data_IF_077985934962
#
_entry.id   IF_077985934962
#
_cell.length_a   1.000
_cell.length_b   1.000
_cell.length_c   1.000
_cell.angle_alpha   90.00
_cell.angle_beta   90.00
_cell.angle_gamma   90.00
#
_symmetry.space_group_name_H-M   'P 1'
#
loop_
_entity.id
_entity.type
_entity.pdbx_description
1 polymer ?
#
# COMPACT_ATOMS: atom_id res chain seq x y z
N UNK A 1 8.61 11.77 -21.86
CA UNK A 1 9.62 10.80 -21.62
C UNK A 1 9.85 10.17 -22.83
N UNK A 2 11.11 10.26 -23.15
CA UNK A 2 12.12 9.05 -24.42
C UNK A 2 11.83 7.69 -23.76
N UNK A 3 12.38 6.69 -24.79
CA UNK A 3 12.44 5.15 -24.30
C UNK A 3 13.86 5.42 -23.50
N UNK A 4 15.02 6.24 -23.74
CA UNK A 4 16.36 6.75 -22.82
C UNK A 4 15.50 6.52 -21.39
N UNK A 5 14.65 7.81 -20.96
CA UNK A 5 14.53 7.68 -19.62
C UNK A 5 13.71 6.43 -19.15
N UNK A 6 12.36 5.63 -19.69
CA UNK A 6 12.02 4.49 -19.60
C UNK A 6 13.04 3.27 -19.25
N UNK A 7 13.98 2.98 -19.64
CA UNK A 7 15.30 2.26 -19.85
C UNK A 7 15.98 2.51 -18.16
N UNK A 8 16.10 4.17 -17.97
CA UNK A 8 16.60 4.60 -16.77
C UNK A 8 16.21 3.96 -15.91
N UNK A 9 14.24 3.99 -15.87
CA UNK A 9 13.23 4.50 -14.76
C UNK A 9 13.39 2.57 -14.54
N UNK A 10 13.33 1.67 -15.73
CA UNK A 10 13.44 0.31 -15.65
C UNK A 10 14.36 -0.39 -14.55
N UNK A 11 15.76 0.26 -15.05
CA UNK A 11 16.84 -0.17 -14.46
C UNK A 11 17.27 0.22 -13.07
N UNK A 12 16.62 1.24 -12.30
CA UNK A 12 16.66 2.25 -11.10
C UNK A 12 16.03 1.06 -10.43
N UNK A 13 14.75 1.17 -10.70
CA UNK A 13 13.39 0.06 -10.45
C UNK A 13 14.00 -1.01 -9.71
N UNK A 14 14.71 -2.08 -10.52
CA UNK A 14 15.72 -3.48 -10.59
C UNK A 14 16.78 -2.83 -9.53
N UNK A 15 17.21 -1.96 -8.78
CA UNK A 15 18.25 -1.45 -7.97
C UNK A 15 19.26 -2.04 -9.43
N UNK A 16 19.62 -2.26 -10.15
CA UNK A 16 20.53 -2.26 -11.08
C UNK A 16 21.53 -1.09 -11.44
N UNK A 17 23.32 -1.51 -11.68
CA UNK A 17 24.10 -0.48 -11.76
C UNK A 17 24.33 -0.61 -13.59
N UNK A 18 24.49 0.70 -13.95
CA UNK A 18 25.13 0.70 -15.89
C UNK A 18 25.94 -0.57 -15.51
N UNK A 19 26.61 -1.31 -15.30
CA UNK A 19 27.29 -2.12 -15.29
C UNK A 19 26.64 -3.83 -15.48
N UNK A 20 25.58 -3.85 -14.40
CA UNK A 20 25.04 -4.94 -14.21
C UNK A 20 23.93 -5.40 -15.34
N UNK A 21 23.23 -3.78 -15.70
CA UNK A 21 22.62 -3.96 -17.04
C UNK A 21 23.44 -4.52 -18.65
N UNK A 22 24.49 -3.69 -18.02
CA UNK A 22 25.31 -3.96 -19.40
C UNK A 22 25.75 -5.63 -20.02
N UNK A 23 26.20 -5.87 -18.63
CA UNK A 23 26.51 -7.99 -18.86
C UNK A 23 25.21 -7.94 -19.06
N UNK A 24 24.19 -8.38 -18.27
CA UNK A 24 22.71 -8.60 -17.96
C UNK A 24 22.22 -8.59 -19.96
N UNK A 25 22.26 -7.36 -20.42
CA UNK A 25 21.61 -7.67 -21.90
C UNK A 25 23.09 -7.57 -22.70
N UNK A 26 23.71 -7.72 -22.86
CA UNK A 26 25.08 -8.08 -23.61
C UNK A 26 25.47 -6.55 -24.27
N UNK A 27 25.65 -5.43 -23.87
CA UNK A 27 25.57 -4.17 -24.32
C UNK A 27 26.63 -3.87 -23.36
N UNK A 28 27.51 -2.64 -24.44
CA UNK A 28 28.45 -1.88 -23.56
C UNK A 28 27.81 -1.18 -22.44
N UNK A 29 28.51 -0.96 -21.21
CA UNK A 29 27.38 0.31 -20.33
C UNK A 29 27.97 1.38 -20.90
N UNK A 30 28.65 2.12 -21.94
CA UNK A 30 28.80 3.47 -22.39
C UNK A 30 27.49 3.22 -23.22
N UNK A 31 27.25 2.75 -24.09
CA UNK A 31 25.51 2.53 -25.24
C UNK A 31 24.28 2.98 -23.92
N UNK A 32 24.82 1.76 -23.10
CA UNK A 32 23.44 2.21 -22.20
C UNK A 32 23.36 3.30 -21.51
N UNK A 33 24.46 4.23 -21.66
CA UNK A 33 24.54 5.41 -20.57
C UNK A 33 24.07 6.44 -22.04
N UNK A 34 24.49 6.32 -22.62
CA UNK A 34 23.85 7.07 -24.45
C UNK A 34 22.77 6.69 -24.19
N UNK A 35 22.16 5.90 -24.14
CA UNK A 35 20.30 5.44 -24.35
C UNK A 35 19.69 5.75 -23.63
N UNK A 36 19.99 5.83 -22.10
CA UNK A 36 19.33 6.56 -21.08
C UNK A 36 19.30 8.25 -21.01
N UNK A 37 20.51 8.63 -21.99
CA UNK A 37 20.67 10.17 -22.06
C UNK A 37 19.89 10.97 -23.28
N UNK A 38 19.68 9.63 -23.90
CA UNK A 38 18.82 10.09 -25.50
C UNK A 38 19.79 10.48 -26.61
N UNK A 39 20.98 10.32 -26.30
CA UNK A 39 22.49 10.51 -27.23
C UNK A 39 22.58 9.66 -28.04
N UNK A 40 21.50 8.18 -28.01
CA UNK A 40 21.53 7.34 -28.99
C UNK A 40 20.56 6.47 -28.97
N UNK A 41 19.85 5.72 -30.17
CA UNK A 41 18.50 5.27 -30.09
C UNK A 41 19.03 3.61 -30.30
N UNK A 42 18.75 3.00 -29.35
CA UNK A 42 18.87 1.79 -29.55
C UNK A 42 17.98 0.62 -30.68
N UNK A 43 18.80 -0.30 -31.25
CA UNK A 43 18.22 -0.91 -32.47
C UNK A 43 16.61 -1.38 -31.89
N UNK A 44 15.87 -2.45 -32.47
CA UNK A 44 15.03 -3.13 -32.25
C UNK A 44 15.49 -4.64 -31.37
N UNK A 45 16.27 -5.34 -31.95
CA UNK A 45 17.16 -6.60 -31.16
C UNK A 45 17.69 -5.90 -29.69
N UNK A 46 18.30 -4.70 -29.62
CA UNK A 46 18.75 -4.51 -28.62
C UNK A 46 17.73 -3.79 -27.32
N UNK A 47 16.58 -3.65 -27.94
CA UNK A 47 15.47 -3.35 -26.89
C UNK A 47 14.91 -4.40 -26.48
N UNK A 48 14.72 -5.90 -27.31
CA UNK A 48 14.19 -6.86 -26.79
C UNK A 48 15.36 -7.38 -25.75
N UNK A 49 16.62 -6.81 -26.00
CA UNK A 49 17.14 -7.18 -25.04
C UNK A 49 17.31 -6.98 -23.55
N UNK A 50 17.26 -5.48 -23.82
CA UNK A 50 17.34 -4.41 -22.85
C UNK A 50 15.57 -5.16 -21.67
N UNK A 51 14.33 -5.23 -22.07
CA UNK A 51 13.53 -5.75 -21.63
C UNK A 51 13.31 -6.74 -21.13
N UNK A 52 13.59 -7.68 -21.88
CA UNK A 52 14.46 -8.85 -20.72
C UNK A 52 15.09 -9.01 -19.69
N UNK A 53 16.69 -8.30 -19.77
CA UNK A 53 17.00 -7.92 -18.81
C UNK A 53 16.82 -7.38 -17.50
N UNK A 54 15.63 -6.31 -17.86
CA UNK A 54 14.97 -5.19 -16.72
C UNK A 54 14.07 -6.02 -16.13
N UNK A 55 13.27 -6.92 -16.80
CA UNK A 55 11.96 -7.93 -16.99
C UNK A 55 11.04 -7.01 -16.51
N UNK A 56 10.99 -6.14 -18.01
CA UNK A 56 9.88 -5.40 -18.23
C UNK A 56 9.33 -6.15 -19.91
N UNK A 57 7.94 -5.81 -20.44
CA UNK A 57 7.46 -5.50 -21.58
C UNK A 57 8.26 -4.39 -22.62
N UNK A 58 8.11 -5.16 -23.68
CA UNK A 58 8.64 -4.08 -24.56
C UNK A 58 7.88 -2.59 -25.03
N UNK A 59 6.71 -2.90 -24.25
CA UNK A 59 5.45 -2.09 -24.72
C UNK A 59 5.73 -1.14 -23.57
N UNK A 60 6.48 -1.62 -21.89
CA UNK A 60 6.74 -0.52 -21.19
C UNK A 60 7.54 0.41 -21.55
N UNK A 61 8.19 -0.02 -22.79
CA UNK A 61 9.62 1.06 -22.77
C UNK A 61 9.08 2.12 -24.14
N UNK A 62 7.80 2.05 -24.70
CA UNK A 62 7.74 2.77 -25.64
C UNK A 62 5.93 3.42 -24.96
N UNK A 63 5.99 3.20 -23.79
CA UNK A 63 4.89 3.86 -23.08
C UNK A 63 4.91 5.17 -22.92
N UNK A 64 4.41 6.31 -23.49
CA UNK A 64 4.41 7.65 -23.18
C UNK A 64 4.35 7.86 -21.73
N UNK A 65 4.96 8.17 -20.85
CA UNK A 65 4.63 9.14 -19.66
C UNK A 65 3.97 10.43 -19.97
N UNK A 66 2.72 10.05 -19.00
CA UNK A 66 1.40 10.83 -19.54
C UNK A 66 1.20 11.63 -18.15
N UNK A 67 2.06 11.60 -17.24
CA UNK A 67 1.43 12.13 -15.48
C UNK A 67 3.22 11.89 -15.27
N UNK A 68 3.67 13.28 -14.48
CA UNK A 68 4.77 13.48 -14.20
C UNK A 68 4.92 13.54 -12.57
N UNK A 69 4.82 12.22 -12.08
CA UNK A 69 4.80 12.09 -10.48
C UNK A 69 6.03 13.13 -9.88
N UNK A 70 6.15 13.78 -9.01
CA UNK A 70 6.73 14.26 -8.08
C UNK A 70 6.29 14.33 -6.37
N UNK A 71 6.98 13.21 -6.42
CA UNK A 71 7.01 12.63 -4.78
C UNK A 71 6.88 13.58 -3.87
N UNK A 72 6.08 14.35 -3.39
CA UNK A 72 6.22 15.79 -2.51
C UNK A 72 6.58 15.20 -1.59
N UNK A 73 7.49 15.52 -0.29
CA UNK A 73 7.57 14.92 1.34
C UNK A 73 7.43 12.72 0.99
N UNK A 74 8.20 12.64 0.72
CA UNK A 74 8.84 11.17 1.57
C UNK A 74 9.08 11.83 2.60
N UNK A 75 7.76 11.57 3.79
CA UNK A 75 8.30 11.21 5.05
C UNK A 75 8.86 9.95 5.59
N UNK A 76 10.25 10.15 5.87
CA UNK A 76 11.74 9.35 6.33
C UNK A 76 10.91 8.32 7.26
N UNK A 77 10.77 7.16 7.64
CA UNK A 77 10.95 6.54 8.37
C UNK A 77 11.31 4.71 8.01
N UNK A 78 12.74 5.36 7.54
CA UNK A 78 13.62 4.29 7.66
C UNK A 78 15.22 4.68 7.01
N UNK A 79 16.03 4.03 8.06
CA UNK A 79 17.46 4.55 7.08
C UNK A 79 17.64 4.06 6.02
N UNK A 80 16.86 3.47 4.99
CA UNK A 80 17.00 3.70 3.84
C UNK A 80 18.19 3.94 2.76
N UNK A 81 18.76 3.07 2.20
CA UNK A 81 19.96 3.97 1.22
C UNK A 81 19.70 4.36 -0.20
N UNK A 82 20.57 5.37 -0.32
CA UNK A 82 19.90 6.25 -1.35
C UNK A 82 19.65 5.78 -2.83
N UNK A 83 20.05 4.14 -3.06
CA UNK A 83 20.21 3.71 -4.02
C UNK A 83 18.37 2.96 -3.74
N UNK A 84 18.30 2.35 -2.72
CA UNK A 84 17.03 1.37 -2.25
C UNK A 84 15.85 2.54 -2.49
N UNK A 85 16.07 3.83 -1.89
CA UNK A 85 15.10 4.99 -1.98
C UNK A 85 14.95 5.07 -3.51
N UNK A 86 16.11 5.31 -4.06
CA UNK A 86 15.53 5.45 -6.12
C UNK A 86 14.86 4.40 -6.40
N UNK A 87 15.17 2.97 -5.94
CA UNK A 87 14.15 1.98 -6.20
C UNK A 87 13.13 1.95 -6.09
N UNK A 88 12.56 1.86 -4.81
CA UNK A 88 11.27 2.54 -4.34
C UNK A 88 10.79 3.55 -4.98
N UNK A 89 11.03 4.88 -5.04
CA UNK A 89 10.74 5.62 -5.66
C UNK A 89 10.05 5.73 -7.21
N UNK A 90 10.88 4.74 -7.98
CA UNK A 90 10.38 4.11 -9.28
C UNK A 90 9.91 3.12 -9.67
N UNK A 91 9.33 2.35 -8.47
CA UNK A 91 8.32 1.81 -8.56
C UNK A 91 7.27 2.13 -8.33
N UNK A 92 7.16 2.83 -7.17
CA UNK A 92 5.88 3.81 -6.68
C UNK A 92 5.60 4.54 -8.06
N UNK A 93 6.20 5.47 -8.74
CA UNK A 93 5.52 5.97 -9.92
C UNK A 93 5.02 5.11 -11.24
N UNK A 94 6.43 3.99 -11.23
CA UNK A 94 5.69 2.87 -12.48
C UNK A 94 4.15 2.44 -12.01
N UNK A 95 3.64 2.12 -10.60
CA UNK A 95 2.61 1.79 -10.21
C UNK A 95 1.40 2.77 -10.53
N UNK A 96 1.66 3.59 -9.55
CA UNK A 96 0.83 5.12 -9.73
C UNK A 96 0.49 5.23 -11.61
N UNK A 97 1.39 5.59 -12.07
CA UNK A 97 1.35 5.51 -13.75
C UNK A 97 0.29 5.17 -14.49
N UNK A 98 0.50 3.72 -14.02
CA UNK A 98 -0.55 2.94 -14.56
C UNK A 98 -1.87 2.83 -13.81
N UNK A 99 -1.90 2.80 -12.46
CA UNK A 99 -3.65 3.46 -12.03
C UNK A 99 -3.83 4.82 -12.25
N UNK A 100 -3.36 5.65 -12.78
CA UNK A 100 -3.82 6.95 -13.04
C UNK A 100 -4.06 6.90 -14.14
N UNK A 101 -3.72 6.17 -15.30
CA UNK A 101 -4.03 5.41 -16.67
C UNK A 101 -5.53 4.77 -16.78
N UNK A 102 -5.27 3.89 -15.98
CA UNK A 102 -6.64 3.13 -15.59
C UNK A 102 -7.80 4.08 -15.64
N UNK A 103 -7.76 4.37 -14.62
CA UNK A 103 -8.69 5.69 -13.77
C UNK A 103 -9.06 6.96 -15.11
N UNK A 104 -8.28 7.50 -15.85
CA UNK A 104 -8.35 8.30 -16.92
C UNK A 104 -9.36 7.99 -17.87
N UNK A 105 -10.14 6.38 -18.04
CA UNK A 105 -10.94 5.99 -18.37
C UNK A 105 -12.16 5.97 -17.95
N UNK A 106 -12.35 6.06 -16.76
CA UNK A 106 -13.51 6.26 -16.15
C UNK A 106 -13.74 7.90 -15.06
N UNK A 107 -13.53 9.26 -15.43
CA UNK A 107 -13.70 10.49 -15.16
C UNK A 107 -14.54 10.35 -13.83
N UNK A 108 -15.93 9.57 -14.58
CA UNK A 108 -17.06 9.66 -12.99
C UNK A 108 -16.85 9.10 -11.95
N UNK A 109 -15.52 8.28 -12.05
CA UNK A 109 -15.41 7.56 -10.75
C UNK A 109 -14.31 8.31 -10.31
N UNK A 110 -13.51 9.44 -9.85
CA UNK A 110 -12.77 10.11 -9.68
C UNK A 110 -13.18 10.59 -8.09
N UNK A 111 -13.28 10.05 -7.38
CA UNK A 111 -13.36 10.06 -6.15
C UNK A 111 -12.76 11.26 -5.44
N UNK A 112 -13.42 12.14 -4.86
CA UNK A 112 -13.17 13.66 -4.33
C UNK A 112 -12.44 12.76 -3.29
N UNK A 113 -11.75 13.78 -2.52
CA UNK A 113 -10.83 13.41 -1.61
C UNK A 113 -11.53 13.75 -0.12
N UNK A 114 -11.66 12.86 0.72
CA UNK A 114 -12.84 13.15 1.90
C UNK A 114 -11.47 12.85 2.74
N UNK A 115 -10.75 13.74 3.27
CA UNK A 115 -9.41 14.09 4.39
C UNK A 115 -9.64 15.27 5.06
N UNK A 116 -11.20 15.41 6.08
CA UNK A 116 -10.22 16.84 7.21
C UNK A 116 -9.37 17.03 7.95
N UNK A 117 -8.65 18.02 7.56
CA UNK A 117 -7.66 18.34 8.69
C UNK A 117 -8.07 18.47 10.24
N UNK A 118 -7.42 17.74 11.62
CA UNK A 118 -7.69 18.32 12.62
C UNK A 118 -6.90 18.74 13.25
N UNK A 119 -6.96 20.10 14.20
CA UNK A 119 -5.79 20.71 14.81
C UNK A 119 -5.82 20.06 16.18
N UNK A 120 -4.13 19.57 16.48
CA UNK A 120 -3.66 18.83 17.64
C UNK A 120 -2.84 19.43 18.33
N UNK A 121 -3.56 19.73 19.81
CA UNK A 121 -3.07 20.69 20.68
C UNK A 121 -2.46 19.60 21.89
N UNK A 122 -3.12 18.42 21.98
CA UNK A 122 -2.79 17.38 23.19
C UNK A 122 -3.55 15.75 22.78
N UNK A 123 -2.49 14.63 22.95
CA UNK A 123 -2.99 13.47 22.83
C UNK A 123 -4.56 13.39 22.68
N UNK A 124 -5.11 13.91 23.95
CA UNK A 124 -6.25 13.52 24.06
C UNK A 124 -7.77 13.76 23.05
N UNK A 125 -6.91 14.93 22.52
CA UNK A 125 -7.59 15.41 21.25
C UNK A 125 -7.59 14.54 19.94
N UNK A 126 -6.40 13.61 19.93
CA UNK A 126 -6.21 12.85 18.75
C UNK A 126 -7.41 11.52 19.09
N UNK A 127 -8.09 11.12 19.78
CA UNK A 127 -9.31 10.24 20.19
C UNK A 127 -10.98 11.04 19.21
N UNK A 128 -11.03 12.35 19.93
CA UNK A 128 -11.89 13.45 19.00
C UNK A 128 -11.64 13.20 17.19
N UNK A 129 -10.31 13.41 17.19
CA UNK A 129 -10.28 13.24 15.31
C UNK A 129 -10.14 12.09 14.94
N UNK A 130 -10.17 10.81 15.89
CA UNK A 130 -10.64 9.48 15.01
C UNK A 130 -11.85 9.27 14.99
N UNK A 131 -12.64 9.54 16.25
CA UNK A 131 -14.31 9.18 16.14
C UNK A 131 -14.76 10.61 14.72
N UNK A 132 -14.65 11.52 14.47
CA UNK A 132 -15.02 12.83 13.47
C UNK A 132 -14.90 12.39 12.69
N UNK A 133 -13.29 11.15 12.25
CA UNK A 133 -12.93 10.65 10.87
C UNK A 133 -14.22 9.48 11.04
N UNK A 134 -14.34 8.71 11.75
CA UNK A 134 -15.39 7.78 11.48
C UNK A 134 -16.57 8.13 11.35
N UNK A 135 -16.77 9.41 11.70
CA UNK A 135 -18.28 9.89 11.35
C UNK A 135 -18.73 10.37 9.84
N UNK A 136 -17.37 11.26 9.63
CA UNK A 136 -16.84 11.80 8.13
C UNK A 136 -17.04 10.76 7.32
N UNK A 137 -16.62 9.70 7.23
CA UNK A 137 -16.53 7.83 6.63
C UNK A 137 -17.74 6.98 6.61
N UNK A 138 -18.92 7.46 7.31
CA UNK A 138 -19.45 6.95 8.04
C UNK A 138 -19.59 4.96 8.38
N UNK A 139 -18.55 5.39 8.92
CA UNK A 139 -18.51 3.88 9.39
C UNK A 139 -18.10 3.33 10.79
N UNK A 140 -19.57 3.90 11.46
CA UNK A 140 -20.27 3.67 12.54
C UNK A 140 -18.78 3.46 13.82
N UNK A 141 -18.93 2.55 14.32
CA UNK A 141 -18.39 2.06 15.42
C UNK A 141 -17.93 0.43 15.33
N UNK A 142 -18.04 -0.02 14.46
CA UNK A 142 -18.25 -1.88 14.34
C UNK A 142 -16.59 -2.37 14.02
N UNK A 143 -15.81 -2.96 13.91
CA UNK A 143 -14.60 -3.42 13.06
C UNK A 143 -14.70 -2.88 11.62
N UNK A 144 -13.54 -2.14 11.32
CA UNK A 144 -13.51 -1.79 9.71
C UNK A 144 -13.12 -3.25 8.75
N UNK A 145 -14.09 -3.72 8.06
CA UNK A 145 -14.17 -4.98 7.41
C UNK A 145 -12.70 -5.31 6.06
N UNK A 146 -12.47 -4.06 5.78
CA UNK A 146 -11.23 -3.85 4.86
C UNK A 146 -10.91 -2.44 5.13
N UNK A 147 -9.85 -2.12 5.40
CA UNK A 147 -9.21 -0.79 6.15
C UNK A 147 -8.71 -0.11 4.52
N UNK A 148 -8.21 -1.26 3.32
CA UNK A 148 -7.69 -0.79 2.29
C UNK A 148 -8.55 -0.32 1.12
N UNK A 149 -9.54 -1.04 1.30
CA UNK A 149 -10.57 -0.27 0.50
C UNK A 149 -11.42 0.52 1.08
N UNK A 150 -11.63 0.89 2.01
CA UNK A 150 -12.24 2.12 2.84
C UNK A 150 -11.00 3.37 2.11
N UNK A 151 -9.54 3.13 2.44
CA UNK A 151 -8.93 4.43 1.83
C UNK A 151 -8.93 4.54 0.22
N UNK A 152 -9.31 3.09 -0.51
CA UNK A 152 -9.95 3.94 -2.12
C UNK A 152 -11.23 4.26 -2.36
N UNK A 153 -12.04 4.25 -1.27
CA UNK A 153 -13.48 4.79 -1.49
C UNK A 153 -13.45 5.68 -1.04
N UNK A 154 -12.68 6.45 -0.25
CA UNK A 154 -12.31 7.87 0.17
C UNK A 154 -11.40 8.78 -0.87
N UNK A 155 -11.01 8.15 -2.15
CA UNK A 155 -10.18 8.78 -3.02
C UNK A 155 -8.65 8.90 -2.79
N UNK A 156 -8.16 8.05 -1.73
CA UNK A 156 -6.92 7.87 -2.01
C UNK A 156 -6.01 6.59 -2.36
N UNK A 157 -4.90 6.83 -2.92
CA UNK A 157 -4.57 5.62 -4.12
C UNK A 157 -3.68 5.23 -3.19
N UNK A 158 -4.43 3.67 -3.36
CA UNK A 158 -3.89 2.31 -1.93
C UNK A 158 -2.61 1.90 -3.02
N UNK A 159 -1.05 1.51 -2.82
CA UNK A 159 -0.56 0.87 -3.71
C UNK A 159 0.31 -0.22 -2.60
N UNK A 160 0.50 -1.33 -2.88
CA UNK A 160 1.63 -2.26 -2.05
C UNK A 160 2.80 -2.57 -3.20
N UNK A 161 3.36 -2.44 -2.63
CA UNK A 161 5.25 -2.83 -3.30
C UNK A 161 5.87 -3.94 -2.43
N UNK A 162 6.54 -4.82 -3.18
CA UNK A 162 7.61 -5.96 -2.73
C UNK A 162 8.99 -5.72 -3.19
N UNK A 163 9.10 -6.89 -2.18
CA UNK A 163 11.11 -6.59 -2.55
C UNK A 163 11.99 -5.96 -1.54
N UNK A 164 11.64 -5.19 -0.71
CA UNK A 164 12.79 -4.18 0.57
C UNK A 164 12.25 -4.44 1.50
N UNK A 165 13.61 -4.66 2.28
CA UNK A 165 13.31 -5.19 3.30
C UNK A 165 13.02 -3.92 4.27
N UNK A 166 13.72 -2.63 3.99
CA UNK A 166 13.42 -1.79 5.53
C UNK A 166 12.82 -0.68 4.92
N UNK A 167 11.69 -0.94 4.08
CA UNK A 167 10.20 -0.29 3.59
C UNK A 167 9.42 -0.86 4.64
N UNK A 168 8.67 0.06 5.08
CA UNK A 168 7.42 -0.04 6.04
C UNK A 168 5.88 0.55 4.82
N UNK A 169 6.16 1.95 4.80
CA UNK A 169 4.96 2.63 3.86
C UNK A 169 5.75 4.12 3.98
N UNK A 170 4.77 5.00 2.83
CA UNK A 170 4.73 6.27 2.66
C UNK A 170 3.77 6.65 2.27
N UNK A 171 3.46 7.91 2.13
CA UNK A 171 2.17 9.03 1.75
C UNK A 171 3.07 9.84 1.43
N UNK A 172 2.33 10.66 0.20
CA UNK A 172 2.71 11.74 -0.64
C UNK A 172 1.26 12.32 -1.46
N UNK A 173 1.59 13.63 -1.87
CA UNK A 173 0.70 14.07 -3.07
C UNK A 173 1.34 13.94 -4.19
N UNK A 174 0.42 13.22 -5.38
CA UNK A 174 0.48 13.46 -6.85
C UNK A 174 -0.81 13.85 -7.58
N UNK A 175 0.13 15.27 -8.10
CA UNK A 175 -1.21 15.84 -8.77
C UNK A 175 -2.68 15.89 -8.07
N UNK A 176 -2.74 16.50 -6.83
CA UNK A 176 -3.61 16.81 -6.07
C UNK A 176 -4.27 15.64 -5.04
N UNK A 177 -4.28 14.17 -5.85
CA UNK A 177 -4.38 12.98 -4.72
C UNK A 177 -3.42 12.82 -3.52
N UNK A 178 -4.19 12.34 -2.87
CA UNK A 178 -3.16 11.72 -1.66
C UNK A 178 -3.09 10.00 -2.05
N UNK A 179 -1.63 9.46 -1.66
CA UNK A 179 -1.16 8.31 -2.14
C UNK A 179 -0.30 7.91 -0.75
N UNK A 180 -1.30 6.64 -0.70
CA UNK A 180 -0.17 5.50 0.26
C UNK A 180 -0.18 4.31 0.01
N UNK A 181 1.14 3.98 -0.12
CA UNK A 181 1.92 2.91 -0.55
C UNK A 181 2.79 2.23 0.86
N UNK A 182 2.67 0.84 0.81
CA UNK A 182 2.40 -0.15 1.73
C UNK A 182 4.18 -1.22 1.55
N UNK A 183 4.61 -1.80 1.99
CA UNK A 183 5.34 -2.84 1.95
C UNK A 183 4.03 -4.41 1.40
N UNK A 184 4.19 -4.99 0.64
CA UNK A 184 2.87 -6.00 0.37
C UNK A 184 3.59 -7.17 1.30
N UNK A 185 4.65 -7.67 2.19
CA UNK A 185 4.65 -8.44 3.18
C UNK A 185 3.86 -8.83 3.98
N UNK A 186 3.91 -7.60 4.94
CA UNK A 186 3.11 -7.04 5.94
C UNK A 186 1.67 -8.55 5.95
N UNK A 187 1.93 -8.82 7.59
CA UNK A 187 0.57 -9.44 8.25
C UNK A 187 -0.73 -8.24 8.08
N UNK A 188 -1.62 -8.51 7.69
CA UNK A 188 -2.96 -7.43 8.11
C UNK A 188 -2.87 -6.47 8.87
N UNK A 189 -2.63 -7.01 10.45
CA UNK A 189 -2.93 -6.01 11.61
C UNK A 189 -1.91 -5.08 11.26
N UNK A 190 -0.46 -5.07 10.61
CA UNK A 190 0.54 -4.03 10.38
C UNK A 190 0.35 -3.33 9.64
N UNK A 191 -0.15 -4.50 8.08
CA UNK A 191 -0.37 -3.18 7.18
C UNK A 191 -1.83 -2.30 7.63
N UNK A 192 -2.83 -2.69 8.30
CA UNK A 192 -4.08 -1.75 8.60
C UNK A 192 -2.81 -0.40 9.56
N UNK A 193 -2.39 -1.07 10.47
CA UNK A 193 -1.39 -0.36 11.47
C UNK A 193 -0.70 1.28 10.61
N UNK A 194 0.04 0.65 9.64
CA UNK A 194 0.61 1.50 8.77
C UNK A 194 0.13 2.44 7.76
N UNK A 195 -0.98 1.75 7.32
CA UNK A 195 -2.17 2.95 6.19
C UNK A 195 -2.87 3.59 7.51
N UNK A 196 -3.28 3.20 8.82
CA UNK A 196 -3.97 4.57 9.34
C UNK A 196 -2.74 5.29 10.28
N UNK A 197 -1.21 4.57 9.89
CA UNK A 197 -0.39 6.02 10.60
C UNK A 197 -0.36 6.93 9.32
N UNK A 198 0.04 6.62 8.00
CA UNK A 198 -0.12 7.80 7.10
C UNK A 198 -1.70 8.22 7.14
N UNK A 199 -2.60 7.92 7.15
CA UNK A 199 -3.77 8.59 7.30
C UNK A 199 -3.47 9.48 8.70
N UNK A 200 -3.25 8.91 9.76
CA UNK A 200 -2.78 10.40 10.50
C UNK A 200 -2.31 11.42 10.59
N UNK A 201 -0.40 10.78 9.28
CA UNK A 201 -0.02 11.94 8.98
C UNK A 201 -0.59 13.21 7.89
N UNK A 202 -1.94 12.26 7.18
CA UNK A 202 -2.66 13.73 6.41
C UNK A 202 -3.39 14.42 6.87
N UNK A 203 -4.14 14.00 8.28
CA UNK A 203 -5.56 14.82 8.60
C UNK A 203 -4.84 15.43 9.95
N UNK A 204 -3.77 14.89 10.90
CA UNK A 204 -3.57 15.51 12.40
C UNK A 204 -2.26 16.60 11.91
N UNK A 205 -2.60 18.23 12.22
CA UNK A 205 -2.16 19.09 12.21
C UNK A 205 -1.61 19.19 13.69
N UNK A 206 -0.29 18.42 14.04
CA UNK A 206 -0.07 18.67 15.49
C UNK A 206 0.77 19.52 15.90
N UNK A 207 0.63 20.39 16.79
CA UNK A 207 1.66 21.75 17.36
C UNK A 207 1.73 21.32 18.50
N UNK A 208 2.57 21.56 19.12
CA UNK A 208 3.43 21.08 20.68
C UNK A 208 3.11 20.01 21.05
N UNK A 209 2.71 18.76 20.23
CA UNK A 209 3.26 17.44 20.98
C UNK A 209 3.98 16.41 19.98
N UNK A 210 4.35 15.47 19.85
CA UNK A 210 5.21 14.54 19.08
C UNK A 210 4.19 13.76 18.13
N UNK A 211 4.44 14.27 16.71
CA UNK A 211 3.73 13.96 15.59
C UNK A 211 3.57 12.37 15.91
N UNK A 212 4.49 11.39 16.16
CA UNK A 212 4.68 9.70 16.06
C UNK A 212 4.01 9.14 17.23
N UNK A 213 3.80 9.54 18.70
CA UNK A 213 3.11 8.80 19.73
C UNK A 213 1.52 9.79 19.06
N UNK A 214 1.48 10.66 18.33
CA UNK A 214 -0.34 10.78 17.86
C UNK A 214 -0.51 10.17 16.84
N UNK A 215 0.57 9.75 16.00
CA UNK A 215 -0.45 8.69 14.84
C UNK A 215 -0.73 7.40 15.05
N UNK A 216 0.25 7.31 16.49
CA UNK A 216 -0.01 5.92 17.08
C UNK A 216 -1.29 5.70 17.85
N UNK A 217 -1.63 6.73 18.64
CA UNK A 217 -3.02 6.79 19.31
C UNK A 217 -3.92 7.48 18.67
N UNK A 218 -3.91 7.69 17.56
CA UNK A 218 -4.83 7.59 16.37
C UNK A 218 -5.45 6.32 15.98
N UNK A 219 -3.90 5.71 15.34
CA UNK A 219 -4.50 4.22 14.80
C UNK A 219 -5.44 3.47 15.67
N UNK A 220 -4.86 3.53 16.81
CA UNK A 220 -5.80 2.88 17.84
C UNK A 220 -6.96 3.29 18.27
N UNK A 221 -7.22 4.21 18.29
CA UNK A 221 -8.35 5.05 18.13
C UNK A 221 -9.10 4.84 16.74
N UNK A 222 -8.68 5.07 15.90
CA UNK A 222 -9.52 4.79 14.34
C UNK A 222 -9.79 3.24 14.49
N UNK A 223 -8.82 2.54 14.35
CA UNK A 223 -9.74 1.03 14.58
C UNK A 223 -10.22 0.49 15.72
N UNK A 224 -10.01 0.91 17.02
CA UNK A 224 -10.64 0.32 18.36
C UNK A 224 -10.96 1.75 18.98
N UNK A 225 -12.17 2.36 18.75
CA UNK A 225 -12.51 3.60 19.46
C UNK A 225 -13.23 2.84 20.78
N UNK A 226 -12.72 3.88 21.72
CA UNK A 226 -12.61 3.96 23.30
C UNK A 226 -13.76 3.26 23.60
N UNK A 227 -15.42 3.62 23.28
CA UNK A 227 -16.02 2.55 23.36
C UNK A 227 -16.27 1.48 23.68
N UNK A 228 -15.56 1.09 22.26
CA UNK A 228 -15.64 -0.42 22.06
C UNK A 228 -14.37 -1.09 22.27
N UNK A 229 -13.11 -0.81 22.97
CA UNK A 229 -11.87 -1.35 23.56
C UNK A 229 -12.68 -1.72 24.76
N UNK A 230 -13.31 -0.46 25.67
CA UNK A 230 -14.16 -0.59 26.91
C UNK A 230 -15.44 -2.10 27.22
N UNK A 231 -16.04 -2.13 26.15
CA UNK A 231 -16.83 -2.71 26.01
C UNK A 231 -16.48 -4.59 25.93
N UNK A 232 -15.39 -4.50 25.14
CA UNK A 232 -14.37 -5.64 24.71
C UNK A 232 -13.82 -6.19 26.44
N UNK A 233 -13.17 -5.03 26.54
CA UNK A 233 -12.22 -5.35 27.94
C UNK A 233 -12.68 -5.52 28.90
N UNK A 234 -13.65 -4.45 29.29
CA UNK A 234 -14.38 -3.86 30.68
C UNK A 234 -13.77 -2.83 30.92
N UNK A 235 -13.68 -1.97 31.97
CA UNK A 235 -13.47 -0.38 32.28
C UNK A 235 -12.14 -0.33 33.14
N UNK A 236 -11.75 -1.95 33.81
CA UNK A 236 -10.84 -1.76 34.98
C UNK A 236 -9.97 -3.81 34.64
N UNK A 237 -8.89 -3.53 34.57
CA UNK A 237 -9.01 -5.39 34.46
C UNK A 237 -7.32 -5.09 35.25
N UNK A 238 -6.75 -6.44 35.57
CA UNK A 238 -5.35 -6.82 36.14
C UNK A 238 -4.12 -7.43 34.95
N UNK A 239 -4.75 -7.64 34.17
CA UNK A 239 -4.09 -8.32 33.31
C UNK A 239 -5.18 -8.64 31.91
N UNK A 240 -4.63 -8.98 30.94
CA UNK A 240 -5.38 -9.56 29.70
C UNK A 240 -4.57 -11.07 29.12
N UNK A 241 -5.76 -11.75 28.59
CA UNK A 241 -5.45 -13.44 28.19
C UNK A 241 -4.82 -13.14 26.87
N UNK A 242 -3.68 -14.20 26.66
CA UNK A 242 -3.28 -13.94 25.05
C UNK A 242 -4.12 -14.43 24.47
N UNK A 243 -5.31 -16.06 24.69
CA UNK A 243 -6.11 -16.18 23.79
C UNK A 243 -7.85 -14.63 23.61
N UNK A 244 -7.60 -14.19 24.36
CA UNK A 244 -8.31 -12.93 24.49
C UNK A 244 -8.26 -11.80 23.31
N UNK A 245 -7.10 -11.61 23.70
CA UNK A 245 -6.10 -10.65 22.60
C UNK A 245 -5.86 -11.21 21.13
N UNK A 246 -5.79 -12.28 21.04
CA UNK A 246 -5.69 -13.55 19.66
C UNK A 246 -7.46 -12.88 18.88
N UNK A 247 -8.06 -13.36 19.66
CA UNK A 247 -9.23 -13.31 19.60
C UNK A 247 -10.13 -11.83 19.11
N UNK A 248 -9.51 -10.70 19.57
CA UNK A 248 -9.95 -9.33 19.66
C UNK A 248 -8.51 -9.07 18.32
N UNK A 249 -8.12 -9.36 18.24
CA UNK A 249 -6.69 -9.03 16.75
C UNK A 249 -7.62 -9.97 15.44
N UNK A 250 -7.75 -10.86 15.57
CA UNK A 250 -9.10 -11.40 14.40
C UNK A 250 -10.06 -10.69 13.96
N UNK A 251 -11.06 -10.14 15.31
CA UNK A 251 -12.27 -9.26 15.10
C UNK A 251 -12.08 -7.78 14.41
N UNK A 252 -10.88 -7.06 15.34
CA UNK A 252 -10.51 -6.14 14.77
C UNK A 252 -9.83 -5.72 13.99
N UNK A 253 -8.80 -6.48 13.28
CA UNK A 253 -7.48 -6.21 13.05
C UNK A 253 -6.70 -5.62 13.24
N UNK A 254 -6.12 -5.38 14.48
CA UNK A 254 -5.88 -4.80 15.56
C UNK A 254 -4.56 -5.83 16.08
N UNK A 255 -2.95 -5.46 15.86
CA UNK A 255 -2.24 -6.49 16.42
C UNK A 255 -2.27 -6.90 17.97
N UNK A 256 -1.66 -8.23 18.88
CA UNK A 256 -2.33 -8.32 20.17
C UNK A 256 -1.43 -7.13 20.75
N UNK A 257 -0.13 -6.68 20.53
CA UNK A 257 0.55 -5.59 21.19
C UNK A 257 0.26 -4.08 20.72
N UNK A 258 -0.76 -3.76 19.76
CA UNK A 258 -1.51 -2.57 19.60
C UNK A 258 -2.80 -2.17 20.63
N UNK A 259 -3.37 -3.72 21.19
CA UNK A 259 -4.44 -3.78 21.62
C UNK A 259 -3.78 -3.72 23.75
N UNK A 260 -2.60 -4.35 23.56
CA UNK A 260 -2.04 -3.98 25.09
C UNK A 260 -1.75 -2.22 25.12
N UNK A 261 -1.43 -1.85 24.66
CA UNK A 261 -0.83 -0.28 24.27
C UNK A 261 -2.29 0.34 24.68
N UNK A 262 -3.42 -0.28 23.61
CA UNK A 262 -4.64 0.67 23.71
C UNK A 262 -5.40 0.74 24.98
N UNK A 263 -5.58 -0.71 25.73
CA UNK A 263 -5.85 -0.68 26.83
C UNK A 263 -5.14 -0.07 28.27
N UNK A 264 -3.75 0.06 28.31
CA UNK A 264 -2.73 1.12 28.78
C UNK A 264 -3.41 2.52 28.53
N UNK A 265 -2.89 3.10 27.30
CA UNK A 265 -3.96 4.40 27.36
C UNK A 265 -4.96 4.90 27.47
N UNK A 266 -6.26 3.72 27.38
CA UNK A 266 -7.14 4.39 28.22
C UNK A 266 -7.26 3.67 29.67
N UNK A 267 -6.31 3.83 30.05
CA UNK A 267 -6.30 3.33 31.69
C UNK A 267 -7.27 1.84 32.08
N UNK A 268 -7.31 1.18 30.85
CA UNK A 268 -8.22 0.08 31.30
C UNK A 268 -7.19 -1.12 32.08
N UNK A 269 -5.85 -1.01 31.64
CA UNK A 269 -4.75 -1.40 32.53
C UNK A 269 -3.99 -0.64 33.01
N UNK A 270 -2.99 -1.01 34.13
CA UNK A 270 -1.94 0.09 34.46
C UNK A 270 -0.94 -0.42 33.88
N UNK A 271 0.64 1.10 33.72
CA UNK A 271 1.47 0.99 33.13
C UNK A 271 2.35 -0.17 33.60
N UNK A 272 2.08 -0.84 34.84
CA UNK A 272 2.81 -1.90 35.40
C UNK A 272 2.27 -3.45 35.05
N UNK A 273 1.21 -3.53 34.51
CA UNK A 273 0.20 -4.69 33.64
C UNK A 273 0.79 -4.79 32.08
N UNK A 274 0.73 -3.31 31.55
CA UNK A 274 1.37 -3.61 30.35
C UNK A 274 2.62 -4.16 30.26
N UNK A 275 3.50 -3.53 30.94
CA UNK A 275 4.83 -3.52 31.35
C UNK A 275 5.40 -5.16 31.36
N UNK A 276 4.52 -5.82 32.16
CA UNK A 276 4.67 -7.67 32.35
C UNK A 276 3.92 -8.36 31.29
N UNK A 277 2.93 -7.78 30.62
CA UNK A 277 2.80 -8.20 29.29
C UNK A 277 3.71 -8.09 27.94
N UNK A 278 4.15 -6.87 28.32
CA UNK A 278 5.34 -6.65 26.67
C UNK A 278 6.43 -7.66 26.85
N UNK A 279 6.76 -8.18 28.85
CA UNK A 279 7.94 -8.52 28.72
C UNK A 279 7.57 -10.22 28.44
N UNK A 280 6.48 -10.57 28.73
CA UNK A 280 6.24 -12.11 28.14
C UNK A 280 5.99 -12.03 26.70
N UNK A 281 5.56 -11.41 25.98
CA UNK A 281 6.29 -10.52 24.72
C UNK A 281 7.51 -11.17 23.87
N UNK A 282 8.48 -10.60 24.89
CA UNK A 282 9.86 -10.48 24.73
C UNK A 282 10.51 -11.53 24.40
N UNK A 283 10.34 -12.29 25.95
CA UNK A 283 10.53 -13.40 26.72
C UNK A 283 10.59 -14.59 25.27
N UNK A 284 9.05 -14.64 24.95
CA UNK A 284 8.47 -15.92 23.94
C UNK A 284 8.61 -15.22 22.25
N UNK A 285 9.17 -13.93 22.00
CA UNK A 285 9.30 -13.76 20.86
C UNK A 285 8.37 -13.17 20.12
N UNK A 286 7.17 -12.92 20.62
CA UNK A 286 6.13 -12.72 20.17
C UNK A 286 5.52 -10.94 19.49
N UNK A 287 7.12 -10.53 20.13
CA UNK A 287 7.24 -8.31 19.99
C UNK A 287 7.24 -9.18 18.35
N UNK A 288 8.12 -9.83 17.48
CA UNK A 288 8.25 -10.06 16.32
C UNK A 288 7.10 -10.67 15.45
N UNK A 289 6.61 -12.21 15.97
CA UNK A 289 5.85 -13.17 15.13
C UNK A 289 4.91 -13.46 16.56
N UNK A 290 3.50 -12.52 16.73
CA UNK A 290 2.89 -12.83 17.67
C UNK A 290 2.19 -14.46 17.31
N UNK A 291 1.81 -14.75 18.48
CA UNK A 291 1.29 -16.22 18.71
C UNK A 291 -0.38 -16.44 18.23
N UNK A 292 -0.01 -17.65 17.11
CA UNK A 292 -1.56 -18.07 16.30
C UNK A 292 -1.19 -17.80 14.81
N UNK A 293 -2.32 -17.72 13.97
CA UNK A 293 -2.27 -17.62 13.24
C UNK A 293 -2.27 -16.34 12.61
N UNK A 294 -1.16 -15.75 11.95
CA UNK A 294 -1.37 -14.42 11.51
C UNK A 294 -3.25 -13.65 10.72
N UNK A 295 -3.25 -12.75 11.32
CA UNK A 295 -4.09 -11.66 10.27
C UNK A 295 -4.38 -11.88 8.39
N UNK A 296 -4.55 -12.18 7.59
CA UNK A 296 -4.56 -12.04 6.27
C UNK A 296 -4.64 -10.69 5.89
N UNK A 297 -3.35 -10.39 5.00
CA UNK A 297 -2.95 -8.94 4.33
C UNK A 297 -4.24 -8.55 3.45
N UNK A 298 -4.57 -7.53 3.68
CA UNK A 298 -5.66 -6.61 2.87
C UNK A 298 -4.94 -6.46 1.40
N UNK A 299 -5.69 -6.23 0.04
CA UNK A 299 -5.37 -5.77 -1.19
C UNK A 299 -5.41 -4.93 -1.35
N UNK A 300 -5.21 -3.77 -2.09
CA UNK A 300 -6.24 -2.77 -3.08
C UNK A 300 -6.34 -3.29 -4.35
N UNK A 301 -7.76 -3.31 -4.35
CA UNK A 301 -8.67 -4.34 -5.81
C UNK A 301 -9.36 -2.77 -6.69
N UNK A 302 -9.50 -1.70 -6.46
CA UNK A 302 -9.53 -0.58 -7.60
C UNK A 302 -9.12 -1.01 -8.62
N UNK A 303 -7.76 -0.76 -8.71
CA UNK A 303 -7.40 -0.50 -10.49
C UNK A 303 -7.17 -1.69 -10.76
N UNK A 304 -7.00 -2.99 -10.49
CA UNK A 304 -7.53 -4.36 -11.16
C UNK A 304 -9.25 -4.52 -11.59
N UNK A 305 -10.14 -4.33 -10.82
CA UNK A 305 -11.58 -3.82 -11.07
C UNK A 305 -11.64 -2.98 -12.19
N UNK A 306 -11.29 -1.36 -12.05
CA UNK A 306 -10.75 -0.84 -13.34
C UNK A 306 -10.63 -1.27 -14.51
N UNK A 307 -9.20 -1.88 -14.83
CA UNK A 307 -8.98 -2.74 -15.57
C UNK A 307 -9.85 -3.85 -16.14
N UNK A 308 -10.38 -4.57 -15.37
CA UNK A 308 -10.96 -5.46 -15.97
C UNK A 308 -12.47 -4.83 -16.33
N UNK A 309 -13.06 -3.41 -15.98
CA UNK A 309 -14.19 -2.79 -16.31
C UNK A 309 -13.56 -2.22 -17.83
N UNK A 310 -12.40 -1.94 -18.04
CA UNK A 310 -12.11 -1.52 -18.81
C UNK A 310 -11.74 -2.15 -20.55
N UNK A 311 -11.48 -3.74 -19.89
CA UNK A 311 -11.18 -4.84 -21.03
C UNK A 311 -12.47 -5.12 -21.75
N UNK A 312 -13.32 -5.24 -20.26
CA UNK A 312 -15.20 -5.38 -20.37
C UNK A 312 -15.60 -4.78 -21.81
N UNK A 313 -15.22 -3.06 -21.22
CA UNK A 313 -16.29 -1.76 -22.32
C UNK A 313 -15.08 -2.19 -23.56
N UNK A 314 -14.09 -2.70 -23.87
CA UNK A 314 -13.51 -2.97 -25.02
C UNK A 314 -12.85 -1.66 -25.34
N UNK A 315 -12.31 -0.86 -23.95
CA UNK A 315 -12.04 0.68 -24.19
C UNK A 315 -9.97 -0.19 -24.32
N UNK A 316 -9.64 -1.22 -23.63
CA UNK A 316 -8.20 -1.68 -23.61
C UNK A 316 -8.37 -3.09 -24.49
N UNK A 317 -7.01 -3.87 -25.16
CA UNK A 317 -6.83 -4.91 -25.18
C UNK A 317 -6.26 -5.92 -24.05
N UNK A 318 -6.49 -7.14 -24.65
CA UNK A 318 -6.14 -8.22 -23.50
C UNK A 318 -4.96 -8.21 -23.30
N UNK A 319 -3.79 -7.74 -24.22
CA UNK A 319 -2.37 -7.57 -24.02
C UNK A 319 -2.38 -5.78 -22.88
N UNK A 320 -3.15 -4.97 -23.14
CA UNK A 320 -2.54 -3.87 -22.98
C UNK A 320 -2.92 -3.96 -21.15
N UNK A 321 -4.33 -4.64 -20.89
CA UNK A 321 -5.12 -5.08 -19.86
C UNK A 321 -3.79 -6.20 -18.81
N UNK A 322 -3.04 -6.74 -19.15
CA UNK A 322 -1.94 -7.60 -18.62
C UNK A 322 -0.91 -7.00 -18.20
N UNK A 323 -0.57 -5.51 -19.60
CA UNK A 323 0.46 -4.80 -19.37
C UNK A 323 0.28 -3.88 -17.85
N UNK A 324 -0.90 -3.29 -17.63
CA UNK A 324 -1.29 -2.69 -16.81
C UNK A 324 -1.86 -3.25 -15.42
N UNK A 325 -1.90 -4.36 -15.26
CA UNK A 325 -1.44 -4.98 -14.09
C UNK A 325 -0.33 -5.43 -13.46
N UNK A 326 0.95 -5.86 -14.23
CA UNK A 326 1.64 -6.00 -14.20
C UNK A 326 2.21 -7.91 -14.18
N UNK A 327 1.17 -8.60 -14.20
CA UNK A 327 0.98 -9.65 -14.06
C UNK A 327 -0.22 -10.81 -14.91
N UNK A 328 -0.05 -11.86 -15.26
CA UNK A 328 -0.54 -12.07 -16.39
C UNK A 328 -2.61 -12.67 -15.66
N UNK A 329 -3.25 -11.88 -16.60
CA UNK A 329 -4.92 -12.01 -16.73
C UNK A 329 -4.90 -13.43 -15.99
N UNK A 330 -5.41 -13.32 -14.71
CA UNK A 330 -6.16 -14.67 -14.12
C UNK A 330 -7.94 -14.50 -14.41
N UNK A 331 -8.29 -14.82 -15.52
CA UNK A 331 -9.59 -15.09 -16.28
C UNK A 331 -9.96 -16.21 -14.87
N UNK A 332 -9.85 -16.77 -14.05
CA UNK A 332 -10.59 -17.69 -13.28
C UNK A 332 -11.90 -18.00 -13.49
N UNK A 333 -12.67 -17.38 -14.26
CA UNK A 333 -14.38 -17.82 -14.42
C UNK A 333 -14.25 -17.65 -16.25
N UNK A 334 -13.54 -17.69 -17.17
CA UNK A 334 -13.67 -18.34 -18.36
C UNK A 334 -14.02 -19.66 -18.61
N UNK A 335 -14.17 -20.35 -17.64
CA UNK A 335 -14.39 -21.99 -17.87
C UNK A 335 -15.61 -22.80 -18.61
N UNK A 336 -16.79 -21.24 -17.90
CA UNK A 336 -18.00 -21.49 -18.04
C UNK A 336 -18.74 -21.58 -19.41
N UNK A 337 -17.99 -20.73 -20.33
CA UNK A 337 -18.61 -20.61 -21.19
C UNK A 337 -18.21 -21.01 -23.06
N UNK A 338 -17.21 -22.16 -22.60
CA UNK A 338 -16.79 -22.54 -23.66
C UNK A 338 -17.61 -23.81 -24.09
N UNK A 339 -18.58 -24.73 -23.31
CA UNK A 339 -19.02 -25.62 -23.53
C UNK A 339 -21.02 -25.27 -23.79
N UNK A 340 -21.70 -24.66 -23.81
CA UNK A 340 -22.69 -24.29 -24.43
C UNK A 340 -22.90 -24.51 -26.01
N UNK A 341 -21.89 -24.29 -26.79
CA UNK A 341 -22.18 -24.27 -28.19
C UNK A 341 -22.22 -25.18 -28.47
N UNK A 342 -22.67 -26.41 -27.89
CA UNK A 342 -22.45 -27.73 -28.63
C UNK A 342 -23.73 -27.81 -29.84
N UNK A 343 -23.26 -27.75 -30.80
CA UNK A 343 -23.71 -27.67 -32.48
C UNK A 343 -24.47 -29.07 -32.34
N UNK A 344 -25.79 -29.33 -32.23
CA UNK A 344 -26.35 -30.34 -32.68
C UNK A 344 -26.47 -30.54 -33.98
N UNK A 345 -25.64 -30.98 -34.76
CA UNK A 345 -26.31 -31.26 -36.13
C UNK A 345 -26.34 -32.64 -36.30
N UNK A 346 -27.92 -33.09 -36.29
CA UNK A 346 -29.04 -33.85 -36.37
C UNK A 346 -28.86 -34.46 -38.05
N UNK A 347 -29.10 -35.93 -38.41
CA UNK A 347 -29.44 -36.29 -39.61
C UNK A 347 -28.38 -36.30 -40.99
#
# INVERSE_FOLDING_TARGET
MTIGQRIKQARKANNMSLRSLAEKAEISAMAISKYERDLDIPSSSVLLRLAQALNVSIDFLFRPQTISVQLQSYRKHAKLGIKEQEAIQMRIQEWLERYLEVESFFLDEIRPVNLPVYPIHSIEQVEDAAISLRECWNLGLDPIENLTQVLEDQGIKVGLISGFEHFDSCTFMADGFPVIVSKAELTGDRLRFNMGHEVGHLILDVKGVDPEPACHRFVGAFLVPEQVARFELGSRRTTLDMNELYLLKHKYGMSMQAWIYRAKDLGIISENAATRLFHRFRANGWHRKEPGEALASEKPLRMERLIYRALAEDLISRSRAQELLGEPLQLNWLVETFQQDGVAVGS
#
